data_IF_982979542045
#
_entry.id   IF_982979542045
#
_cell.length_a   1.000
_cell.length_b   1.000
_cell.length_c   1.000
_cell.angle_alpha   90.00
_cell.angle_beta   90.00
_cell.angle_gamma   90.00
#
_symmetry.space_group_name_H-M   'P 1'
#
loop_
_entity.id
_entity.type
_entity.pdbx_description
1 polymer ?
#
# COMPACT_ATOMS: atom_id res chain seq x y z
N UNK A 1 17.55 -12.85 7.53
CA UNK A 1 16.66 -11.86 7.89
C UNK A 1 16.62 -11.26 9.52
N UNK A 2 17.06 -10.01 10.21
CA UNK A 2 16.57 -9.59 11.50
C UNK A 2 15.55 -9.94 12.29
N UNK A 3 14.99 -10.31 13.41
CA UNK A 3 14.11 -10.42 14.09
C UNK A 3 13.11 -8.59 14.13
N UNK A 4 14.11 -7.57 13.50
CA UNK A 4 13.97 -6.28 13.04
C UNK A 4 13.42 -6.81 11.47
N UNK A 5 13.54 -6.71 10.75
CA UNK A 5 13.16 -6.85 9.74
C UNK A 5 12.10 -7.34 9.44
N UNK A 6 11.70 -8.86 10.26
CA UNK A 6 10.60 -9.46 10.43
C UNK A 6 8.83 -8.46 10.95
N UNK A 7 9.31 -7.62 11.91
CA UNK A 7 8.77 -6.58 12.76
C UNK A 7 8.33 -5.64 11.56
N UNK A 8 9.35 -4.98 11.29
CA UNK A 8 8.94 -4.07 9.89
C UNK A 8 8.01 -4.71 9.00
N UNK A 9 8.00 -5.65 8.79
CA UNK A 9 7.53 -6.36 7.34
C UNK A 9 6.06 -6.82 7.63
N UNK A 10 5.67 -6.91 9.23
CA UNK A 10 4.44 -7.17 9.59
C UNK A 10 3.70 -5.94 9.63
N UNK A 11 4.33 -5.25 10.52
CA UNK A 11 3.99 -3.44 10.70
C UNK A 11 3.22 -2.88 9.35
N UNK A 12 4.37 -3.02 7.98
CA UNK A 12 3.98 -3.37 6.57
C UNK A 12 2.90 -3.35 6.26
N UNK A 13 2.20 -4.88 6.20
CA UNK A 13 1.56 -5.66 5.71
C UNK A 13 0.42 -4.92 6.45
N UNK A 14 -0.08 -5.10 8.14
CA UNK A 14 -1.03 -4.61 8.60
C UNK A 14 -1.54 -2.66 8.00
N UNK A 15 -0.32 -1.70 7.92
CA UNK A 15 -0.55 -0.63 7.10
C UNK A 15 -1.62 -0.83 5.68
N UNK A 16 -0.90 -1.53 4.76
CA UNK A 16 -1.55 -2.07 3.32
C UNK A 16 -2.94 -2.89 3.59
N UNK A 17 -3.11 -3.55 4.47
CA UNK A 17 -4.37 -4.14 4.49
C UNK A 17 -5.24 -3.09 4.99
N UNK A 18 -5.09 -2.26 5.82
CA UNK A 18 -6.07 -0.91 6.62
C UNK A 18 -6.22 -0.18 5.30
N UNK A 19 -5.66 0.40 4.36
CA UNK A 19 -5.05 0.77 3.19
C UNK A 19 -6.52 0.33 2.04
N UNK A 20 -6.27 -0.96 2.04
CA UNK A 20 -6.83 -1.43 1.43
C UNK A 20 -8.91 -1.53 1.37
N UNK A 21 -9.01 -1.45 2.87
CA UNK A 21 -10.01 -1.42 3.88
C UNK A 21 -11.10 0.04 3.17
N UNK A 22 -9.86 0.61 3.70
CA UNK A 22 -10.36 2.39 4.03
C UNK A 22 -10.67 2.47 2.02
N UNK A 23 -9.93 1.94 1.06
CA UNK A 23 -9.95 2.44 -0.52
C UNK A 23 -11.48 1.81 -0.53
N UNK A 24 -11.24 0.28 0.07
CA UNK A 24 -13.01 -0.41 -0.60
C UNK A 24 -13.77 0.64 0.07
N UNK A 25 -14.30 1.19 1.44
CA UNK A 25 -15.12 1.94 1.72
C UNK A 25 -15.02 3.17 1.15
N UNK A 26 -13.96 4.10 0.43
CA UNK A 26 -13.98 5.35 -0.15
C UNK A 26 -14.89 4.77 -1.82
N UNK A 27 -14.26 3.67 -2.44
CA UNK A 27 -15.06 3.45 -3.59
C UNK A 27 -16.43 2.58 -3.35
N UNK A 28 -16.88 2.31 -2.43
CA UNK A 28 -18.37 1.57 -2.38
C UNK A 28 -19.51 3.02 -1.64
N UNK A 29 -19.08 3.84 -0.72
CA UNK A 29 -19.79 4.80 -0.03
C UNK A 29 -19.72 6.17 -0.96
N UNK A 30 -18.18 6.47 -1.90
CA UNK A 30 -18.39 7.50 -2.43
C UNK A 30 -18.28 7.59 -3.35
N UNK A 31 -17.65 6.55 -4.44
CA UNK A 31 -17.67 6.20 -6.03
C UNK A 31 -15.64 7.02 -5.71
N UNK A 32 -15.10 7.08 -4.93
CA UNK A 32 -14.10 7.06 -5.16
C UNK A 32 -12.73 6.40 -5.17
N UNK A 33 -12.41 6.40 -6.71
CA UNK A 33 -10.61 5.80 -6.56
C UNK A 33 -9.91 6.12 -6.39
N UNK A 34 -8.74 5.50 -5.65
CA UNK A 34 -7.39 5.61 -5.50
C UNK A 34 -6.17 4.71 -6.21
N UNK A 35 -5.75 5.59 -6.72
CA UNK A 35 -4.68 4.55 -7.62
C UNK A 35 -3.25 5.24 -7.29
N UNK A 36 -2.10 4.10 -6.88
CA UNK A 36 -1.19 4.42 -6.43
C UNK A 36 0.13 4.04 -7.91
N UNK A 37 0.53 4.46 -8.01
CA UNK A 37 1.48 4.53 -8.81
C UNK A 37 0.96 3.62 -10.31
N UNK A 38 0.21 4.33 -10.78
CA UNK A 38 -0.41 3.87 -12.10
C UNK A 38 -1.39 2.36 -11.92
N UNK A 39 -1.78 1.96 -10.64
CA UNK A 39 -2.44 0.51 -10.63
C UNK A 39 -3.34 1.08 -9.31
N UNK A 40 -4.54 0.93 -9.63
CA UNK A 40 -5.91 0.79 -8.30
C UNK A 40 -5.05 0.47 -7.34
N UNK A 41 -5.83 0.99 -6.26
CA UNK A 41 -5.55 0.01 -5.14
C UNK A 41 -6.80 -0.64 -4.34
N UNK A 42 -7.75 -0.74 -5.25
CA UNK A 42 -9.22 -1.48 -4.99
C UNK A 42 -8.25 -2.53 -5.30
N UNK A 43 -8.84 -3.98 -4.39
CA UNK A 43 -9.24 -5.40 -4.77
C UNK A 43 -7.54 -5.53 -4.74
N UNK A 44 -6.28 -5.02 -4.64
CA UNK A 44 -5.04 -5.23 -4.52
C UNK A 44 -4.20 -5.90 -3.48
N UNK A 45 -4.05 -6.96 -3.16
CA UNK A 45 -3.07 -7.53 -2.24
C UNK A 45 -2.62 -6.50 -1.36
N UNK A 46 -2.32 -6.25 0.23
CA UNK A 46 -1.22 -6.10 0.51
C UNK A 46 0.14 -5.93 0.26
N UNK A 47 0.34 -6.96 -0.33
CA UNK A 47 1.96 -7.87 -0.73
C UNK A 47 2.15 -6.67 -1.96
N UNK A 48 1.03 -6.42 -2.67
CA UNK A 48 1.09 -5.42 -3.81
C UNK A 48 1.12 -4.37 -3.88
N UNK A 49 0.78 -3.60 -2.77
CA UNK A 49 0.72 -2.58 -1.94
C UNK A 49 2.08 -2.01 -2.04
N UNK A 50 2.34 -2.68 -1.23
CA UNK A 50 3.94 -2.69 -0.51
C UNK A 50 5.50 -2.76 -1.38
N UNK A 51 4.91 -3.57 -2.34
CA UNK A 51 5.76 -3.77 -3.84
C UNK A 51 5.77 -2.68 -4.18
N UNK A 52 4.54 -2.24 -4.81
CA UNK A 52 4.45 -0.58 -5.38
C UNK A 52 4.99 0.63 -5.05
N UNK A 53 4.55 0.47 -3.30
CA UNK A 53 5.00 1.67 -2.84
C UNK A 53 6.53 1.72 -2.75
N UNK A 54 7.38 0.19 -2.53
CA UNK A 54 8.73 0.22 -2.89
C UNK A 54 9.77 0.70 -4.24
N UNK A 55 8.76 0.35 -5.27
CA UNK A 55 9.00 0.31 -6.19
C UNK A 55 9.17 2.02 -7.08
N UNK A 56 8.12 2.61 -6.07
CA UNK A 56 7.70 4.02 -6.48
C UNK A 56 9.11 5.00 -6.28
N UNK A 57 9.55 4.55 -4.48
CA UNK A 57 11.15 4.73 -4.51
C UNK A 57 11.99 4.59 -5.22
N UNK A 58 11.70 3.95 -6.18
CA UNK A 58 13.33 3.96 -7.01
C UNK A 58 12.67 5.09 -8.55
N UNK A 59 11.77 5.55 -8.45
CA UNK A 59 10.93 6.40 -9.35
C UNK A 59 10.81 8.00 -8.91
N UNK A 60 11.38 7.92 -8.35
CA UNK A 60 10.75 9.37 -7.40
C UNK A 60 12.26 9.42 -6.15
N UNK A 61 12.16 10.65 -5.70
CA UNK A 61 13.64 11.09 -4.78
C UNK A 61 13.17 10.76 -3.78
N UNK A 62 11.37 10.55 -3.59
CA UNK A 62 11.21 10.80 -2.07
C UNK A 62 10.15 9.58 -2.07
N UNK A 63 10.33 9.08 -0.26
CA UNK A 63 8.98 7.84 -0.42
C UNK A 63 7.87 8.56 -0.20
N UNK A 64 6.59 7.60 -1.05
CA UNK A 64 5.54 7.46 -0.42
C UNK A 64 4.94 7.37 0.47
N UNK A 65 4.60 7.94 1.66
CA UNK A 65 4.21 8.02 2.86
C UNK A 65 3.25 6.35 2.85
N UNK A 66 3.53 5.34 3.66
CA UNK A 66 2.05 4.58 3.99
C UNK A 66 1.59 4.71 5.26
#
# INVERSE_FOLDING_TARGET
MSNHDLLVRHQQEKLALNLVHTVGDLRFDKGIELIMFRKAIYDAKPSEIIRNHILSQAFIDQAIPL
#
